data_IF_317638566833
#
_entry.id   IF_317638566833
#
_cell.length_a   1.000
_cell.length_b   1.000
_cell.length_c   1.000
_cell.angle_alpha   90.00
_cell.angle_beta   90.00
_cell.angle_gamma   90.00
#
_symmetry.space_group_name_H-M   'P 1'
#
loop_
_entity.id
_entity.type
_entity.pdbx_description
1 polymer ?
#
# COMPACT_ATOMS: atom_id res chain seq x y z
N UNK A 1 -0.26 25.53 3.83
CA UNK A 1 0.87 25.99 3.06
C UNK A 1 0.45 24.79 1.59
N UNK A 2 -0.23 25.22 0.65
CA UNK A 2 -0.51 23.87 -0.34
C UNK A 2 0.60 23.25 -0.65
N UNK A 3 0.95 21.86 -0.68
CA UNK A 3 1.99 21.57 -0.88
C UNK A 3 2.19 20.56 -2.13
N UNK A 4 1.95 21.54 -3.39
CA UNK A 4 2.16 21.16 -4.22
C UNK A 4 3.35 20.16 -4.76
N UNK A 5 3.07 18.82 -4.97
CA UNK A 5 4.16 17.69 -5.77
C UNK A 5 5.09 18.56 -6.72
N UNK A 6 6.07 19.16 -6.13
CA UNK A 6 7.17 19.65 -6.93
C UNK A 6 8.44 19.25 -5.93
N UNK A 7 8.30 18.71 -4.74
CA UNK A 7 9.91 18.10 -4.47
C UNK A 7 10.11 17.16 -3.84
N UNK A 8 9.62 16.14 -4.91
CA UNK A 8 10.22 14.36 -4.33
C UNK A 8 11.54 14.74 -5.22
N UNK A 9 12.52 15.17 -4.74
CA UNK A 9 13.80 14.95 -5.24
C UNK A 9 14.70 13.54 -4.82
N UNK A 10 14.25 13.04 -6.20
CA UNK A 10 14.94 11.83 -6.78
C UNK A 10 16.79 11.75 -6.71
N UNK A 11 17.36 11.85 -6.23
CA UNK A 11 18.74 11.96 -6.14
C UNK A 11 18.69 10.72 -6.36
N UNK A 12 19.70 10.04 -7.19
CA UNK A 12 20.02 8.88 -8.16
C UNK A 12 21.27 8.40 -7.09
N UNK A 13 21.61 7.62 -6.03
CA UNK A 13 22.70 6.90 -5.98
C UNK A 13 22.13 5.52 -5.34
N UNK A 14 22.57 4.61 -6.50
CA UNK A 14 23.11 3.01 -6.35
C UNK A 14 21.73 2.17 -5.24
N UNK A 15 21.51 1.03 -5.98
CA UNK A 15 21.21 0.12 -5.69
C UNK A 15 19.08 0.00 -5.37
N UNK A 16 18.35 -0.42 -5.98
CA UNK A 16 17.53 -1.43 -5.48
C UNK A 16 16.62 -1.12 -3.86
N UNK A 17 15.78 -0.12 -4.16
CA UNK A 17 14.30 0.03 -3.49
C UNK A 17 13.56 -0.66 -3.12
N UNK A 18 14.00 -2.02 -2.30
CA UNK A 18 12.90 -3.14 -1.64
C UNK A 18 12.30 -2.39 -0.33
N UNK A 19 11.22 -2.70 -0.33
CA UNK A 19 10.43 -1.93 1.13
C UNK A 19 10.08 -3.08 2.14
N UNK A 20 11.07 -3.38 2.66
CA UNK A 20 11.47 -4.56 3.74
C UNK A 20 10.98 -4.47 4.93
N UNK A 21 10.22 -5.14 5.64
CA UNK A 21 10.08 -5.27 7.25
C UNK A 21 9.13 -6.44 7.74
N UNK A 22 9.29 -7.03 8.83
CA UNK A 22 8.93 -8.59 9.45
C UNK A 22 7.24 -8.08 9.80
N UNK A 23 7.35 -10.05 10.45
CA UNK A 23 6.17 -10.36 10.01
C UNK A 23 4.97 -10.28 11.44
N UNK A 24 3.90 -10.37 11.28
CA UNK A 24 2.65 -11.45 12.37
C UNK A 24 1.69 -11.32 12.13
N UNK A 25 0.85 -12.48 11.80
CA UNK A 25 -0.61 -12.50 11.64
C UNK A 25 -1.95 -12.53 12.28
N UNK A 26 -2.97 -11.79 11.29
CA UNK A 26 -4.14 -12.68 11.58
C UNK A 26 -5.24 -11.54 11.16
N UNK A 27 -6.53 -11.97 10.08
CA UNK A 27 -7.71 -11.78 9.88
C UNK A 27 -8.56 -10.67 9.44
N UNK A 28 -9.07 -10.21 8.25
CA UNK A 28 -10.66 -9.50 7.97
C UNK A 28 -10.45 -8.34 7.83
N UNK A 29 -11.21 -7.43 7.06
CA UNK A 29 -11.68 -7.76 5.53
C UNK A 29 -11.10 -6.55 4.61
N UNK A 30 -11.79 -7.18 3.17
CA UNK A 30 -10.74 -6.30 1.85
C UNK A 30 -10.07 -5.54 1.84
N UNK A 31 -9.11 -6.12 0.72
CA UNK A 31 -7.45 -5.69 -0.37
C UNK A 31 -7.34 -4.44 -0.19
N UNK A 32 -5.84 -4.51 0.89
CA UNK A 32 -5.06 -3.53 0.27
C UNK A 32 -3.83 -4.55 0.11
N UNK A 33 -2.55 -4.09 -0.94
CA UNK A 33 -1.50 -5.14 -1.15
C UNK A 33 -0.97 -5.73 -0.54
N UNK A 34 -0.64 -6.87 -0.88
CA UNK A 34 -0.05 -7.84 0.08
C UNK A 34 1.34 -7.19 0.32
N UNK A 35 2.39 -7.61 0.92
CA UNK A 35 3.73 -7.19 0.90
C UNK A 35 4.54 -8.10 1.07
N UNK A 36 5.08 -8.38 -0.01
CA UNK A 36 6.55 -9.15 -0.02
C UNK A 36 7.56 -8.29 0.82
N UNK A 37 7.75 -8.94 1.99
CA UNK A 37 8.84 -8.74 2.78
C UNK A 37 10.24 -8.80 2.34
N UNK A 38 10.73 -10.03 1.79
CA UNK A 38 11.78 -10.93 1.48
C UNK A 38 11.48 -10.71 -0.15
N UNK A 39 12.96 -10.96 -0.84
CA UNK A 39 13.00 -10.75 -1.88
C UNK A 39 12.29 -12.13 -2.97
N UNK A 40 11.66 -12.37 -3.72
CA UNK A 40 11.14 -13.58 -4.26
C UNK A 40 11.31 -13.60 -5.30
N UNK A 41 12.80 -15.27 -5.41
CA UNK A 41 13.08 -15.27 -6.68
C UNK A 41 12.22 -15.46 -8.07
N UNK A 42 13.11 -15.09 -9.19
CA UNK A 42 12.21 -15.08 -10.35
C UNK A 42 12.34 -16.43 -10.46
N UNK A 43 11.62 -17.73 -10.34
CA UNK A 43 11.48 -18.55 -10.56
C UNK A 43 10.22 -19.29 -10.82
N UNK A 44 9.93 -20.07 -11.57
CA UNK A 44 8.49 -20.92 -11.86
C UNK A 44 7.73 -21.90 -10.78
N UNK A 45 7.20 -21.02 -9.78
CA UNK A 45 6.16 -21.80 -8.81
C UNK A 45 7.37 -22.02 -7.53
N UNK A 46 8.42 -21.11 -7.40
CA UNK A 46 9.55 -21.52 -6.43
C UNK A 46 8.65 -20.75 -4.97
N UNK A 47 8.57 -21.34 -4.08
CA UNK A 47 7.61 -20.96 -2.62
C UNK A 47 8.66 -19.78 -2.08
N UNK A 48 8.59 -18.97 -1.79
CA UNK A 48 8.87 -17.86 -0.74
C UNK A 48 7.69 -17.70 1.10
N UNK A 49 8.55 -18.50 1.58
CA UNK A 49 7.69 -18.54 2.66
C UNK A 49 8.22 -17.10 4.13
N UNK A 50 7.22 -16.84 4.25
CA UNK A 50 6.90 -15.86 5.90
C UNK A 50 6.16 -15.95 6.85
N UNK A 51 6.61 -15.98 7.88
CA UNK A 51 5.91 -16.03 8.82
C UNK A 51 4.22 -16.02 9.18
N UNK A 52 3.89 -15.95 7.99
CA UNK A 52 1.70 -15.30 7.91
C UNK A 52 1.49 -15.69 6.24
N UNK A 53 2.68 -15.91 5.42
CA UNK A 53 2.47 -15.84 3.87
C UNK A 53 3.36 -16.55 2.97
N UNK A 54 2.67 -17.57 2.12
CA UNK A 54 3.43 -17.81 1.06
C UNK A 54 3.65 -16.98 -0.31
N UNK A 55 4.59 -16.71 -0.49
CA UNK A 55 4.59 -16.03 -2.08
C UNK A 55 5.11 -16.67 -2.90
N UNK A 56 4.78 -16.83 -4.53
CA UNK A 56 5.45 -17.59 -5.14
C UNK A 56 5.06 -16.44 -6.81
N UNK A 57 6.17 -16.42 -7.48
CA UNK A 57 6.23 -16.10 -9.11
C UNK A 57 5.41 -17.48 -9.69
N UNK A 58 4.20 -17.18 -10.58
CA UNK A 58 3.78 -18.06 -11.30
C UNK A 58 3.92 -17.25 -13.18
N UNK A 59 4.86 -18.40 -13.88
CA UNK A 59 4.49 -17.95 -15.21
C UNK A 59 3.33 -18.51 -15.86
N UNK A 60 2.80 -16.93 -16.77
CA UNK A 60 2.09 -17.33 -17.42
C UNK A 60 2.32 -16.97 -18.97
N UNK A 61 2.99 -17.50 -19.94
CA UNK A 61 3.13 -17.04 -21.65
C UNK A 61 4.31 -15.87 -21.14
N UNK A 62 3.85 -14.54 -21.28
CA UNK A 62 5.07 -13.62 -21.32
C UNK A 62 4.86 -13.09 -19.60
N UNK A 63 3.95 -13.41 -19.00
CA UNK A 63 3.63 -12.57 -17.74
C UNK A 63 4.20 -13.56 -16.53
N UNK A 64 4.72 -12.90 -15.52
CA UNK A 64 4.62 -13.18 -14.06
C UNK A 64 3.66 -12.54 -13.24
N UNK A 65 3.28 -13.75 -12.76
CA UNK A 65 2.24 -13.00 -11.94
C UNK A 65 2.52 -13.43 -10.54
N UNK A 66 2.93 -12.42 -9.87
CA UNK A 66 2.92 -12.33 -8.12
C UNK A 66 1.87 -13.37 -7.09
N UNK A 67 1.71 -14.38 -6.65
CA UNK A 67 0.87 -15.08 -5.97
C UNK A 67 0.80 -15.51 -4.45
N UNK A 68 -0.27 -14.44 -3.94
CA UNK A 68 0.00 -14.95 -2.31
C UNK A 68 -1.18 -15.49 -1.98
N UNK A 69 -0.67 -16.18 -0.93
CA UNK A 69 -0.78 -17.17 -0.12
C UNK A 69 -1.01 -16.75 1.38
N UNK A 70 -2.83 -16.69 2.33
CA UNK A 70 -2.30 -15.81 3.69
C UNK A 70 -4.28 -17.21 3.70
N UNK A 71 -3.86 -17.40 5.08
CA UNK A 71 -4.41 -18.40 5.40
C UNK A 71 -5.36 -19.50 4.52
N UNK A 72 -6.34 -19.51 4.15
CA UNK A 72 -7.18 -20.69 2.75
C UNK A 72 -7.33 -19.58 1.72
N UNK A 73 -6.23 -18.79 1.50
CA UNK A 73 -6.58 -18.14 0.20
C UNK A 73 -5.47 -17.16 -0.53
N UNK A 74 -5.65 -17.59 -2.03
CA UNK A 74 -4.61 -17.26 -3.09
C UNK A 74 -5.05 -15.75 -3.46
N UNK A 75 -4.27 -14.78 -3.96
CA UNK A 75 -4.24 -13.84 -4.07
C UNK A 75 -3.54 -13.46 -5.47
N UNK A 76 -4.04 -13.11 -6.61
CA UNK A 76 -3.00 -12.29 -7.36
C UNK A 76 -2.67 -11.31 -7.09
N UNK A 77 -1.56 -10.49 -6.39
CA UNK A 77 -1.01 -9.63 -5.94
C UNK A 77 -0.10 -8.64 -7.30
N UNK A 78 0.25 -9.20 -8.04
CA UNK A 78 0.96 -8.15 -9.11
C UNK A 78 1.20 -9.19 -10.01
N UNK A 79 1.28 -8.63 -11.54
CA UNK A 79 1.61 -8.93 -12.87
C UNK A 79 2.74 -8.57 -13.19
N UNK A 80 3.82 -8.94 -13.39
CA UNK A 80 4.79 -8.20 -14.90
C UNK A 80 5.34 -9.28 -15.75
N UNK A 81 5.83 -8.20 -16.62
CA UNK A 81 7.04 -8.55 -17.98
C UNK A 81 8.43 -8.38 -16.82
N UNK A 82 9.19 -9.20 -17.68
CA UNK A 82 10.82 -9.05 -17.35
C UNK A 82 11.41 -7.82 -18.30
N UNK A 83 10.69 -6.98 -18.83
CA UNK A 83 10.91 -5.96 -19.98
C UNK A 83 12.09 -4.92 -18.74
N UNK A 84 12.88 -3.89 -19.48
CA UNK A 84 13.42 -3.22 -18.72
C UNK A 84 12.20 -2.10 -18.51
N UNK A 85 11.76 -1.32 -17.34
CA UNK A 85 11.37 -0.07 -17.56
C UNK A 85 12.57 0.85 -17.30
N UNK A 86 11.92 2.57 -18.36
CA UNK A 86 12.40 3.60 -18.56
C UNK A 86 11.91 4.36 -17.19
N UNK A 87 12.88 5.16 -16.42
CA UNK A 87 12.43 6.49 -15.83
C UNK A 87 10.82 7.06 -16.39
N UNK A 88 10.78 7.49 -17.53
CA UNK A 88 9.75 7.95 -18.21
C UNK A 88 8.70 7.07 -18.16
N UNK A 89 8.94 6.00 -18.29
CA UNK A 89 7.18 4.91 -17.88
C UNK A 89 6.77 5.34 -16.44
N UNK A 90 7.55 5.66 -15.82
CA UNK A 90 6.70 6.31 -14.34
C UNK A 90 6.47 7.30 -14.10
N UNK A 91 6.99 8.06 -14.96
CA UNK A 91 6.05 9.72 -14.99
C UNK A 91 5.20 9.70 -15.67
N UNK A 92 4.82 8.98 -16.60
CA UNK A 92 3.57 8.42 -17.14
C UNK A 92 2.16 8.03 -16.30
N UNK A 93 3.02 7.32 -15.65
CA UNK A 93 1.95 5.99 -14.69
C UNK A 93 1.57 6.72 -13.55
N UNK A 94 2.72 7.59 -12.81
CA UNK A 94 2.47 8.61 -11.99
C UNK A 94 1.43 9.63 -12.29
N UNK A 95 1.89 10.44 -13.52
CA UNK A 95 0.92 11.34 -13.88
C UNK A 95 -0.71 10.64 -13.66
N UNK A 96 -0.63 9.43 -14.83
CA UNK A 96 -2.04 9.30 -14.27
C UNK A 96 -2.88 8.53 -13.47
N UNK A 97 -2.56 7.88 -12.48
CA UNK A 97 -2.46 7.27 -11.49
C UNK A 97 -2.87 8.91 -10.32
N UNK A 98 -1.62 9.77 -10.20
CA UNK A 98 -2.27 10.99 -9.49
C UNK A 98 -3.08 12.20 -10.17
N UNK A 99 -3.45 11.99 -11.17
CA UNK A 99 -4.20 12.88 -11.68
C UNK A 99 -5.63 13.28 -12.19
N UNK A 100 -5.37 11.68 -12.90
CA UNK A 100 -6.79 11.00 -13.78
C UNK A 100 -8.26 11.13 -12.96
N UNK A 101 -9.50 11.95 -13.55
CA UNK A 101 -10.95 12.13 -12.72
C UNK A 101 -11.41 10.60 -11.99
N UNK A 102 -11.27 9.61 -12.82
CA UNK A 102 -11.40 8.20 -12.32
C UNK A 102 -10.19 7.58 -11.34
N UNK A 103 -9.29 8.07 -11.12
CA UNK A 103 -8.39 7.32 -10.34
C UNK A 103 -8.55 7.43 -8.49
N UNK A 104 -8.73 5.71 -8.47
CA UNK A 104 -9.18 5.73 -6.99
C UNK A 104 -8.11 6.96 -5.80
N UNK A 105 -6.65 7.03 -6.27
CA UNK A 105 -5.73 8.00 -5.89
C UNK A 105 -6.77 9.70 -5.71
N UNK A 106 -7.29 9.67 -6.35
CA UNK A 106 -7.49 11.06 -6.58
C UNK A 106 -9.24 10.68 -5.99
N UNK A 107 -9.88 9.72 -5.85
CA UNK A 107 -11.20 9.84 -5.15
C UNK A 107 -10.69 9.64 -3.59
N UNK A 108 -10.04 8.61 -3.45
CA UNK A 108 -10.40 7.94 -2.33
C UNK A 108 -9.24 8.05 -1.02
N UNK A 109 -9.12 8.20 -0.04
CA UNK A 109 -8.02 7.88 1.26
C UNK A 109 -7.72 6.50 1.03
N UNK A 110 -6.33 6.05 0.10
CA UNK A 110 -5.81 4.72 0.95
C UNK A 110 -4.69 5.15 1.35
N UNK A 111 -4.14 4.52 3.15
CA UNK A 111 -3.43 4.41 3.33
C UNK A 111 -3.16 3.06 3.98
N UNK A 112 -1.85 2.90 4.65
CA UNK A 112 -0.99 1.82 5.24
C UNK A 112 0.13 2.16 5.76
N UNK A 113 0.44 1.68 6.98
CA UNK A 113 1.83 1.79 7.63
C UNK A 113 2.11 0.44 8.46
N UNK A 114 3.43 0.12 8.52
CA UNK A 114 3.79 -0.82 9.53
C UNK A 114 4.66 -0.44 10.77
N UNK A 115 4.03 -0.53 11.77
CA UNK A 115 4.96 -0.10 13.06
C UNK A 115 5.23 -1.39 13.76
N UNK A 116 5.91 -0.96 15.11
CA UNK A 116 6.47 -1.91 15.53
C UNK A 116 5.52 -2.43 16.59
N UNK A 117 4.00 -2.05 16.58
CA UNK A 117 3.35 -2.62 17.17
C UNK A 117 2.53 -3.18 16.02
N UNK A 118 2.43 -3.43 14.95
CA UNK A 118 1.80 -4.49 13.93
C UNK A 118 1.70 -3.55 12.79
N UNK A 119 -0.23 -3.30 12.38
CA UNK A 119 -0.17 -2.75 10.70
C UNK A 119 -1.20 -2.15 11.09
N UNK A 120 -1.42 -0.79 10.62
CA UNK A 120 -2.51 0.45 10.02
C UNK A 120 -2.47 0.29 8.97
N UNK A 121 -4.14 -0.23 8.14
CA UNK A 121 -4.79 0.03 7.01
C UNK A 121 -5.99 0.94 7.13
N UNK A 122 -5.47 1.63 5.76
CA UNK A 122 -6.97 3.20 6.01
C UNK A 122 -7.65 2.72 4.62
N UNK A 123 -9.16 2.75 4.48
CA UNK A 123 -9.67 3.05 3.33
C UNK A 123 -10.28 3.39 3.59
N UNK A 124 -11.05 4.75 2.81
CA UNK A 124 -11.38 5.73 3.16
C UNK A 124 -11.84 6.62 4.99
N UNK A 125 -12.72 5.91 5.45
CA UNK A 125 -12.61 6.58 6.81
C UNK A 125 -12.44 5.08 7.68
N UNK A 126 -12.44 3.97 7.02
CA UNK A 126 -12.46 2.46 7.74
C UNK A 126 -10.71 2.56 8.01
N UNK A 127 -10.99 2.05 9.14
CA UNK A 127 -9.30 2.15 9.71
C UNK A 127 -9.26 0.49 10.63
N UNK A 128 -8.25 -0.39 10.17
CA UNK A 128 -7.86 -1.72 10.54
C UNK A 128 -6.55 -1.37 10.84
N UNK A 129 -6.73 -1.95 12.78
CA UNK A 129 -5.13 -1.88 13.17
C UNK A 129 -5.25 -3.26 13.99
N UNK A 130 -4.14 -4.04 12.89
CA UNK A 130 -3.52 -5.40 13.76
C UNK A 130 -2.28 -5.01 14.30
N UNK A 131 -2.20 -5.79 15.84
CA UNK A 131 -1.38 -5.77 16.47
C UNK A 131 -1.19 -7.57 16.93
N UNK A 132 -0.28 -8.05 16.40
CA UNK A 132 -0.11 -9.35 16.47
C UNK A 132 -1.53 -10.22 16.07
N UNK A 133 -2.10 -11.41 16.70
CA UNK A 133 -3.03 -11.73 16.02
C UNK A 133 -4.37 -11.37 16.66
N UNK A 134 -4.77 -9.97 16.60
CA UNK A 134 -5.60 -8.94 17.02
C UNK A 134 -5.89 -7.77 16.06
N UNK A 135 -7.17 -8.32 15.56
CA UNK A 135 -7.50 -6.94 14.37
C UNK A 135 -8.94 -5.71 15.06
N UNK A 136 -8.55 -4.99 15.70
CA UNK A 136 -9.55 -3.30 16.19
C UNK A 136 -9.86 -2.34 14.75
N UNK A 137 -11.45 -2.82 14.18
CA UNK A 137 -11.47 -2.17 13.19
C UNK A 137 -12.28 -0.54 13.75
N UNK A 138 -12.21 0.34 13.49
CA UNK A 138 -13.04 1.33 13.75
C UNK A 138 -13.13 2.72 12.54
N UNK A 139 -13.88 3.27 12.40
CA UNK A 139 -14.23 4.16 11.28
C UNK A 139 -14.05 5.97 12.03
N UNK A 140 -13.06 6.53 10.99
CA UNK A 140 -12.81 7.81 11.31
C UNK A 140 -13.94 8.55 11.53
N UNK A 141 -14.08 9.41 12.45
CA UNK A 141 -15.21 10.64 13.08
C UNK A 141 -15.28 11.64 11.86
N UNK A 142 -14.23 12.37 11.66
CA UNK A 142 -14.25 13.29 10.70
C UNK A 142 -12.16 13.52 10.14
N UNK A 143 -11.63 14.89 9.72
CA UNK A 143 -10.63 15.11 9.53
C UNK A 143 -10.14 15.39 10.49
N UNK A 144 -10.26 15.50 11.46
CA UNK A 144 -9.18 16.16 12.95
C UNK A 144 -8.90 14.78 13.73
N UNK A 145 -9.61 13.77 13.55
CA UNK A 145 -9.64 12.14 13.65
C UNK A 145 -8.29 11.42 12.54
N UNK A 146 -8.42 11.56 11.36
CA UNK A 146 -7.60 11.48 10.02
C UNK A 146 -5.86 12.45 10.42
N UNK A 147 -6.13 13.51 11.34
CA UNK A 147 -5.00 14.14 11.06
C UNK A 147 -4.07 13.03 12.31
N UNK A 148 -5.12 12.96 13.47
CA UNK A 148 -4.26 12.71 14.77
C UNK A 148 -3.78 11.20 14.48
N UNK A 149 -4.67 9.93 13.41
CA UNK A 149 -4.41 9.21 13.20
C UNK A 149 -2.87 9.05 12.37
N UNK A 150 -2.61 10.13 11.43
CA UNK A 150 -1.32 10.31 11.03
C UNK A 150 -0.42 10.26 12.18
N UNK A 151 -0.29 11.37 12.94
CA UNK A 151 0.69 11.56 13.83
C UNK A 151 0.60 10.36 14.57
N UNK A 152 -0.05 9.49 15.67
CA UNK A 152 0.18 8.69 16.03
C UNK A 152 0.52 7.15 15.20
N UNK A 153 0.32 6.78 14.20
CA UNK A 153 0.71 5.61 13.45
C UNK A 153 1.56 5.96 12.32
N UNK A 154 1.66 7.10 11.80
CA UNK A 154 2.26 7.43 10.10
C UNK A 154 3.44 7.83 11.03
N UNK A 155 3.51 8.72 11.89
CA UNK A 155 4.95 9.08 12.75
C UNK A 155 4.83 10.91 11.87
N UNK A 156 3.81 11.49 10.91
CA UNK A 156 4.00 12.47 10.80
C UNK A 156 2.90 13.47 10.99
N UNK A 157 2.81 14.85 11.19
CA UNK A 157 1.79 15.91 11.09
C UNK A 157 1.66 16.25 9.63
N UNK A 158 0.06 16.16 9.54
CA UNK A 158 -0.24 17.07 7.75
C UNK A 158 -1.42 17.87 8.15
N UNK A 159 -1.12 19.27 8.41
CA UNK A 159 -2.30 19.78 8.85
C UNK A 159 -3.19 20.44 8.12
N UNK A 160 -3.27 19.63 6.49
CA UNK A 160 -3.36 20.01 5.29
C UNK A 160 -4.80 18.97 5.46
N UNK A 161 -4.65 17.98 5.81
CA UNK A 161 -5.58 17.34 5.40
C UNK A 161 -7.02 17.56 6.22
N UNK A 162 -6.91 18.32 7.23
CA UNK A 162 -8.34 19.14 7.39
C UNK A 162 -8.83 19.70 6.30
N UNK A 163 -8.31 19.90 5.54
CA UNK A 163 -9.02 20.65 4.40
C UNK A 163 -9.20 19.64 2.98
N UNK A 164 -8.68 18.47 3.15
CA UNK A 164 -8.97 17.81 2.26
C UNK A 164 -9.91 17.14 1.64
N UNK A 165 -10.38 17.29 0.51
CA UNK A 165 -11.69 16.98 -0.47
C UNK A 165 -11.47 15.72 -0.43
N UNK A 166 -12.11 14.75 -0.58
CA UNK A 166 -12.17 13.17 -0.70
C UNK A 166 -13.65 13.33 -1.11
N UNK A 167 -13.81 12.99 -2.72
CA UNK A 167 -15.07 12.62 -3.64
C UNK A 167 -16.05 11.30 -2.70
N UNK A 168 -15.15 10.79 -2.70
CA UNK A 168 -16.01 9.04 -2.01
C UNK A 168 -16.65 8.87 -0.73
N UNK A 169 -16.53 10.91 0.10
CA UNK A 169 -16.58 10.98 1.61
C UNK A 169 -17.54 11.83 1.57
N UNK A 170 -18.58 11.53 1.47
CA UNK A 170 -19.52 12.69 1.29
C UNK A 170 -19.82 13.39 2.37
N UNK A 171 -19.71 12.99 3.39
CA UNK A 171 -20.08 13.54 5.25
C UNK A 171 -19.01 14.35 5.30
N UNK A 172 -17.75 14.64 4.84
CA UNK A 172 -17.11 15.42 4.82
C UNK A 172 -16.79 16.61 4.23
N UNK A 173 -18.15 16.70 3.05
CA UNK A 173 -18.12 18.01 2.20
C UNK A 173 -18.15 19.35 2.83
#
# INVERSE_FOLDING_TARGET
>A
MLLRARDAFCRGVGTGWICACAPHRSRRPARAAHRVAVPVAVEDRALCLTDDETHWLERNGRYWVLRVRTDDKIVDAWVSTLEEENPVDFEMGNHFTSTHPNSPFVNRILMRALNAGGRVTVMNRDVTIQRGNRADSSVLADRAALRALLVEHFGFDLPEVEQLRVPSIVEWE
#
